data_IF_638631601284
#
_entry.id   IF_638631601284
#
_cell.length_a   1.000
_cell.length_b   1.000
_cell.length_c   1.000
_cell.angle_alpha   90.00
_cell.angle_beta   90.00
_cell.angle_gamma   90.00
#
_symmetry.space_group_name_H-M   'P 1'
#
loop_
_entity.id
_entity.type
_entity.pdbx_description
1 polymer ?
#
# COMPACT_ATOMS: atom_id res chain seq x y z
N UNK A 1 17.23 4.88 17.47
CA UNK A 1 16.96 5.29 16.40
C UNK A 1 15.50 5.19 15.97
N UNK A 2 15.19 5.84 15.22
CA UNK A 2 13.31 6.00 14.71
C UNK A 2 13.43 5.71 13.27
N UNK A 3 12.32 4.22 13.71
CA UNK A 3 11.75 4.22 12.37
C UNK A 3 11.18 5.14 11.54
N UNK A 4 11.67 5.75 10.06
CA UNK A 4 11.19 6.30 9.15
C UNK A 4 10.46 5.64 8.61
N UNK A 5 10.67 4.29 7.91
CA UNK A 5 9.21 4.29 6.54
C UNK A 5 9.11 2.42 6.98
N UNK A 6 7.91 1.94 6.64
CA UNK A 6 7.58 0.85 6.69
C UNK A 6 7.69 0.43 5.28
N UNK A 7 8.19 -0.55 4.59
CA UNK A 7 7.94 -1.10 3.13
C UNK A 7 7.17 -2.94 3.66
N UNK A 8 6.26 -2.68 2.13
CA UNK A 8 6.05 -4.26 1.86
C UNK A 8 5.70 -4.81 1.03
N UNK A 9 6.49 -5.87 0.67
CA UNK A 9 6.43 -6.95 -0.81
C UNK A 9 5.04 -7.68 -1.01
N UNK A 10 4.80 -7.90 -1.73
CA UNK A 10 3.66 -9.13 -2.29
C UNK A 10 3.62 -9.77 -3.50
N UNK A 11 2.70 -10.34 -4.09
CA UNK A 11 2.84 -11.40 -4.73
C UNK A 11 1.48 -11.71 -5.38
N UNK A 12 1.38 -13.21 -5.35
CA UNK A 12 -0.01 -13.70 -5.51
C UNK A 12 -0.65 -14.03 -4.09
N UNK A 13 -1.47 -13.25 -4.33
CA UNK A 13 -3.10 -13.10 -2.72
C UNK A 13 -2.49 -11.93 -2.08
N UNK A 14 -1.45 -11.15 -2.74
CA UNK A 14 -0.91 -10.30 -2.06
C UNK A 14 -2.05 -8.83 -1.53
N UNK A 15 -2.92 -8.41 -2.57
CA UNK A 15 -4.14 -7.28 -2.65
C UNK A 15 -4.89 -7.93 -1.58
N UNK A 16 -5.22 -9.29 -1.19
CA UNK A 16 -6.32 -9.43 -0.23
C UNK A 16 -5.41 -9.51 0.80
N UNK A 17 -4.06 -9.69 1.29
CA UNK A 17 -3.56 -9.25 2.68
C UNK A 17 -3.11 -7.68 3.03
N UNK A 18 -3.15 -6.82 1.59
CA UNK A 18 -2.68 -5.56 1.81
C UNK A 18 -4.12 -5.10 2.45
N UNK A 19 -5.22 -5.35 1.69
CA UNK A 19 -6.66 -5.02 2.33
C UNK A 19 -6.61 -5.53 3.89
N UNK A 20 -6.21 -6.53 4.16
CA UNK A 20 -6.64 -6.74 5.78
C UNK A 20 -5.54 -6.06 6.53
N UNK A 21 -4.54 -5.86 6.25
CA UNK A 21 -3.33 -4.65 6.65
C UNK A 21 -3.98 -3.17 6.90
N UNK A 22 -4.03 -2.66 5.84
CA UNK A 22 -4.11 -1.34 5.32
C UNK A 22 -5.60 -1.11 6.52
N UNK A 23 -6.39 -1.77 6.15
CA UNK A 23 -8.18 -1.74 7.48
C UNK A 23 -7.90 -1.91 8.68
N UNK A 24 -6.47 -2.10 9.19
CA UNK A 24 -6.14 -2.64 10.52
C UNK A 24 -4.88 -1.71 11.07
N UNK A 25 -4.59 -0.64 10.16
CA UNK A 25 -3.36 0.32 10.65
C UNK A 25 -4.12 1.46 11.34
N UNK A 26 -3.61 1.63 12.19
CA UNK A 26 -3.96 2.92 13.22
C UNK A 26 -3.86 4.07 12.02
N UNK A 27 -4.86 4.89 12.10
CA UNK A 27 -4.74 6.40 11.15
C UNK A 27 -3.88 7.39 11.48
N UNK A 28 -3.05 6.99 12.51
CA UNK A 28 -2.61 8.45 12.80
C UNK A 28 -0.73 7.68 13.04
N UNK A 29 -0.69 6.41 12.25
CA UNK A 29 0.56 5.91 11.77
C UNK A 29 1.76 7.07 11.08
N UNK A 30 2.76 7.71 12.27
CA UNK A 30 3.75 8.45 11.45
C UNK A 30 4.56 8.18 10.29
N UNK A 31 5.02 6.85 10.31
CA UNK A 31 5.61 6.10 9.45
C UNK A 31 5.14 6.35 7.94
N UNK A 32 6.19 6.48 6.56
CA UNK A 32 5.95 6.39 5.44
C UNK A 32 5.42 4.49 5.04
N UNK A 33 4.29 4.48 4.88
CA UNK A 33 4.20 2.93 4.31
C UNK A 33 3.95 2.79 2.87
N UNK A 34 5.24 1.85 2.31
CA UNK A 34 5.66 1.82 0.89
C UNK A 34 5.67 0.49 0.35
N UNK A 35 4.59 0.28 -0.48
CA UNK A 35 4.06 -1.41 -1.33
C UNK A 35 4.39 -1.38 -2.58
N UNK A 36 5.46 -2.67 -2.32
CA UNK A 36 5.56 -3.31 -3.68
C UNK A 36 4.41 -4.61 -3.71
N UNK A 37 3.76 -4.31 -4.89
CA UNK A 37 3.10 -5.98 -5.36
C UNK A 37 2.93 -6.06 -6.36
N UNK A 38 4.08 -7.48 -6.80
CA UNK A 38 3.62 -7.99 -7.95
C UNK A 38 2.57 -8.42 -8.35
N UNK A 39 2.42 -7.77 -10.01
CA UNK A 39 1.29 -8.01 -10.83
C UNK A 39 1.00 -8.43 -12.59
N UNK A 40 0.35 -8.74 -13.01
CA UNK A 40 0.23 -9.17 -14.62
C UNK A 40 0.03 -7.54 -14.98
N UNK A 41 0.58 -7.52 -16.30
CA UNK A 41 1.08 -6.40 -16.77
C UNK A 41 -0.39 -5.93 -17.65
N UNK A 42 -1.15 -7.53 -17.67
CA UNK A 42 -2.50 -7.01 -18.23
C UNK A 42 -3.58 -6.77 -17.59
N UNK A 43 -3.34 -6.29 -15.92
CA UNK A 43 -4.13 -6.49 -14.91
C UNK A 43 -4.66 -4.45 -15.25
N UNK A 44 -5.01 -4.03 -15.58
CA UNK A 44 -5.49 -2.51 -15.84
C UNK A 44 -6.00 -2.11 -14.50
N UNK A 45 -6.09 -2.88 -13.37
CA UNK A 45 -6.92 -2.45 -12.58
C UNK A 45 -6.11 -1.03 -11.32
N UNK A 46 -6.52 -0.27 -11.39
CA UNK A 46 -6.31 0.70 -10.62
C UNK A 46 -5.48 0.19 -9.05
N UNK A 47 -4.51 -0.18 -8.73
CA UNK A 47 -4.04 -0.72 -7.14
C UNK A 47 -4.62 0.10 -5.64
N UNK A 48 -3.83 1.30 -6.30
CA UNK A 48 -4.10 1.95 -5.27
C UNK A 48 -5.65 2.69 -4.83
N UNK A 49 -6.52 2.70 -6.27
CA UNK A 49 -7.90 3.01 -5.77
C UNK A 49 -8.67 1.52 -5.11
N UNK A 50 -8.20 0.43 -5.44
CA UNK A 50 -8.60 -0.84 -4.49
C UNK A 50 -8.14 -1.09 -3.20
N UNK A 51 -6.84 -0.41 -3.10
CA UNK A 51 -6.60 -0.44 -1.33
C UNK A 51 -7.11 0.83 -0.76
N UNK A 52 -7.10 2.10 -1.45
CA UNK A 52 -7.72 3.33 -0.57
C UNK A 52 -8.85 2.91 0.02
N UNK A 53 -9.90 2.26 -0.34
CA UNK A 53 -11.29 1.47 -0.39
C UNK A 53 -11.32 0.64 1.00
N UNK A 54 -10.06 -0.08 1.38
CA UNK A 54 -9.66 -0.34 2.36
C UNK A 54 -9.49 0.00 3.63
N UNK A 55 -8.68 1.44 3.78
CA UNK A 55 -7.79 2.13 3.99
C UNK A 55 -8.22 3.33 4.85
N UNK A 56 -7.34 3.08 6.24
CA UNK A 56 -7.49 4.73 6.88
C UNK A 56 -6.92 5.77 6.77
N UNK A 57 -5.89 5.38 5.86
CA UNK A 57 -4.21 6.46 5.74
C UNK A 57 -4.26 6.32 3.82
N UNK A 58 -4.56 7.62 3.17
CA UNK A 58 -4.67 7.73 1.74
C UNK A 58 -3.40 7.34 1.02
N UNK A 59 -4.43 6.44 -0.14
CA UNK A 59 -3.49 5.38 -0.99
C UNK A 59 -3.30 6.44 -2.11
N UNK A 60 -2.12 5.83 -2.65
CA UNK A 60 -2.10 6.93 -3.93
C UNK A 60 -0.71 6.00 -4.76
N UNK A 61 -0.64 5.93 -5.57
CA UNK A 61 0.19 5.38 -6.59
C UNK A 61 1.59 6.28 -6.77
N UNK A 62 2.17 5.25 -6.32
CA UNK A 62 3.68 6.42 -6.09
C UNK A 62 4.37 6.49 -7.13
N UNK A 63 4.37 8.08 -7.15
CA UNK A 63 5.41 8.65 -8.34
C UNK A 63 6.48 9.40 -8.14
N UNK A 64 7.35 9.18 -9.43
CA UNK A 64 9.03 9.66 -9.75
C UNK A 64 9.20 10.91 -8.52
N UNK A 65 9.32 10.88 -7.61
CA UNK A 65 10.27 12.16 -6.56
C UNK A 65 9.31 12.38 -5.99
N UNK A 66 8.27 12.22 -5.42
CA UNK A 66 7.12 12.44 -4.71
C UNK A 66 7.69 12.19 -3.16
N UNK A 67 7.29 13.24 -2.02
CA UNK A 67 8.05 13.33 -1.54
C UNK A 67 7.85 12.06 0.10
#
# INVERSE_FOLDING_TARGET
>A
MTVTAIVVGCSAGGVTALQTLLGGLDPHLAQALVVCCHRSADDSANLAGVLARSSRLPVVEAAEREP
#
